data_IF_018244128618
#
_entry.id   IF_018244128618
#
_cell.length_a   1.000
_cell.length_b   1.000
_cell.length_c   1.000
_cell.angle_alpha   90.00
_cell.angle_beta   90.00
_cell.angle_gamma   90.00
#
_symmetry.space_group_name_H-M   'P 1'
#
loop_
_entity.id
_entity.type
_entity.pdbx_description
1 polymer ?
#
# COMPACT_ATOMS: atom_id res chain seq x y z
N UNK A 1 -37.06 -14.90 5.14
CA UNK A 1 -36.42 -14.13 5.15
C UNK A 1 -35.51 -14.13 4.64
N UNK A 2 -35.64 -14.76 4.65
CA UNK A 2 -34.49 -14.07 4.32
C UNK A 2 -34.10 -13.61 4.32
N UNK A 3 -34.26 -13.41 4.15
CA UNK A 3 -33.10 -13.01 3.86
C UNK A 3 -32.67 -12.27 3.57
N UNK A 4 -33.28 -12.18 3.42
CA UNK A 4 -32.00 -11.72 3.30
C UNK A 4 -31.40 -11.34 3.25
N UNK A 5 -31.49 -11.51 3.11
CA UNK A 5 -30.43 -10.91 3.13
C UNK A 5 -29.69 -10.82 2.86
N UNK A 6 -29.56 -10.90 2.97
CA UNK A 6 -28.77 -10.00 3.41
C UNK A 6 -27.91 -10.07 2.77
N UNK A 7 -28.22 -10.00 2.21
CA UNK A 7 -27.54 -9.69 2.38
C UNK A 7 -25.89 -9.55 2.68
N UNK A 8 -26.54 -8.69 2.59
CA UNK A 8 -25.83 -8.08 2.57
C UNK A 8 -24.64 -7.62 2.47
N UNK A 9 -24.58 -8.42 2.26
CA UNK A 9 -23.47 -8.41 2.23
C UNK A 9 -22.77 -8.12 1.67
N UNK A 10 -23.68 -7.98 1.20
CA UNK A 10 -22.52 -7.53 0.81
C UNK A 10 -21.67 -6.77 1.37
N UNK A 11 -21.89 -6.98 1.76
CA UNK A 11 -21.54 -6.24 1.98
C UNK A 11 -20.20 -5.89 1.75
N UNK A 12 -20.40 -5.23 1.69
CA UNK A 12 -19.14 -4.57 0.78
C UNK A 12 -18.00 -4.66 1.47
N UNK A 13 -17.41 -5.94 1.43
CA UNK A 13 -16.38 -6.02 1.63
C UNK A 13 -14.88 -4.91 0.99
N UNK A 14 -14.13 -4.75 1.79
CA UNK A 14 -13.42 -3.73 1.63
C UNK A 14 -11.85 -4.62 1.15
N UNK A 15 -11.68 -4.98 -0.19
CA UNK A 15 -10.71 -6.10 0.09
C UNK A 15 -9.60 -5.57 -0.07
N UNK A 16 -8.50 -6.04 0.50
CA UNK A 16 -6.98 -5.05 0.83
C UNK A 16 -6.35 -6.19 -0.55
N UNK A 17 -5.44 -5.60 -1.44
CA UNK A 17 -4.25 -5.86 -2.59
C UNK A 17 -3.25 -6.27 -1.80
N UNK A 18 -3.03 -7.34 -2.30
CA UNK A 18 -1.53 -7.67 -2.14
C UNK A 18 -0.51 -7.26 -3.03
N UNK A 19 0.36 -7.03 -2.26
CA UNK A 19 1.81 -6.82 -3.29
C UNK A 19 2.86 -7.78 -2.57
N UNK A 20 3.84 -8.13 -3.91
CA UNK A 20 5.24 -8.44 -3.54
C UNK A 20 6.38 -7.70 -4.27
N UNK A 21 7.16 -7.12 -3.57
CA UNK A 21 8.32 -6.12 -3.89
C UNK A 21 9.76 -6.94 -3.95
N UNK A 22 10.15 -6.98 -5.00
CA UNK A 22 12.19 -7.21 -4.68
C UNK A 22 12.58 -6.29 -4.77
N UNK A 23 13.05 -5.74 -3.99
CA UNK A 23 14.14 -4.30 -4.11
C UNK A 23 15.59 -4.31 -3.80
N UNK A 24 15.85 -3.97 -4.86
CA UNK A 24 17.21 -3.96 -4.50
C UNK A 24 17.98 -2.24 -3.66
N UNK A 25 18.93 -1.70 -3.41
CA UNK A 25 18.94 -0.99 -2.39
C UNK A 25 18.59 0.28 -3.36
N UNK A 26 18.16 1.23 -3.06
CA UNK A 26 17.97 2.55 -3.35
C UNK A 26 16.86 2.14 -4.89
N UNK A 27 16.39 0.84 -5.17
CA UNK A 27 15.65 1.06 -5.55
C UNK A 27 14.04 1.07 -5.53
N UNK A 28 13.02 1.47 -6.58
CA UNK A 28 11.89 1.62 -6.44
C UNK A 28 11.07 0.79 -7.28
N UNK A 29 9.34 -0.02 -6.78
CA UNK A 29 8.94 -0.59 -7.53
C UNK A 29 7.80 -0.36 -7.04
N UNK A 30 6.57 -0.44 -8.73
CA UNK A 30 5.12 -0.39 -7.94
C UNK A 30 4.10 -1.41 -8.14
N UNK A 31 2.93 -1.24 -7.70
CA UNK A 31 1.63 -2.11 -7.89
C UNK A 31 1.42 -1.87 -9.25
N UNK A 32 0.37 -2.30 -9.79
CA UNK A 32 -0.64 -2.41 -11.01
C UNK A 32 -1.56 -1.22 -10.12
N UNK A 33 -2.63 -0.75 -10.81
CA UNK A 33 -3.91 0.29 -10.41
C UNK A 33 -4.38 -0.31 -9.79
N UNK A 34 -4.94 0.46 -8.73
CA UNK A 34 -6.20 0.12 -7.79
C UNK A 34 -6.94 0.77 -7.52
N UNK A 35 -8.27 0.42 -7.77
CA UNK A 35 -9.50 1.49 -7.64
C UNK A 35 -9.71 1.95 -6.44
N UNK A 36 -9.93 3.12 -5.71
CA UNK A 36 -10.28 3.68 -4.10
C UNK A 36 -11.45 2.86 -4.16
N UNK A 37 -11.86 2.63 -2.72
CA UNK A 37 -13.46 1.98 -2.49
C UNK A 37 -14.15 2.77 -1.85
N UNK A 38 -13.23 4.14 -1.22
CA UNK A 38 -14.06 5.16 -0.32
C UNK A 38 -13.28 6.36 -0.04
N UNK A 39 -13.57 7.11 0.85
CA UNK A 39 -12.69 8.78 0.77
C UNK A 39 -11.97 8.85 2.18
N UNK A 40 -11.63 7.36 2.26
CA UNK A 40 -10.37 7.82 3.48
C UNK A 40 -9.14 8.53 2.83
N UNK A 41 -8.45 8.91 4.42
CA UNK A 41 -7.32 10.02 3.98
C UNK A 41 -6.17 9.57 3.56
N UNK A 42 -5.98 8.51 3.77
CA UNK A 42 -4.83 7.91 3.71
C UNK A 42 -4.67 6.32 3.22
N UNK A 43 -3.59 5.33 2.71
CA UNK A 43 -3.95 4.27 2.34
C UNK A 43 -3.17 3.68 3.15
N UNK A 44 -3.74 1.89 3.90
CA UNK A 44 -3.39 1.55 4.96
C UNK A 44 -2.58 0.70 4.04
N UNK A 45 -1.31 0.36 4.43
CA UNK A 45 0.20 -0.79 4.17
C UNK A 45 0.17 -1.51 5.74
N UNK A 46 0.73 -2.87 5.05
CA UNK A 46 1.16 -3.66 5.99
C UNK A 46 1.98 -4.42 5.28
N UNK A 47 3.24 -4.61 5.98
CA UNK A 47 3.87 -5.58 5.58
C UNK A 47 4.08 -6.50 6.97
N UNK A 48 3.96 -8.06 5.87
CA UNK A 48 3.69 -9.42 6.89
C UNK A 48 4.72 -10.13 6.42
N UNK A 49 5.80 -10.06 5.42
CA UNK A 49 6.87 -10.79 5.01
C UNK A 49 8.10 -9.77 4.47
N UNK A 50 9.09 -10.51 5.29
CA UNK A 50 10.76 -9.89 4.75
C UNK A 50 11.74 -10.45 4.89
N UNK A 51 12.28 -10.79 3.64
CA UNK A 51 13.88 -11.25 4.04
C UNK A 51 14.82 -10.78 4.78
N UNK A 52 14.32 -9.50 5.05
CA UNK A 52 15.55 -8.82 6.34
C UNK A 52 14.99 -8.28 7.31
N UNK A 53 14.86 -8.79 8.53
CA UNK A 53 13.60 -8.95 9.91
C UNK A 53 13.64 -7.40 9.83
N UNK A 54 14.73 -6.11 9.86
CA UNK A 54 15.14 -5.22 10.61
C UNK A 54 15.09 -4.05 9.43
N UNK A 55 14.55 -4.65 7.99
CA UNK A 55 14.22 -3.44 7.27
C UNK A 55 13.42 -2.31 7.48
N UNK A 56 13.65 -1.29 6.86
CA UNK A 56 12.88 -0.34 7.16
C UNK A 56 12.58 0.04 5.26
N UNK A 57 11.16 -0.05 5.04
CA UNK A 57 10.53 0.18 3.46
C UNK A 57 10.17 1.23 3.56
N UNK A 58 10.25 2.05 2.31
CA UNK A 58 9.17 3.34 2.33
C UNK A 58 8.52 3.71 1.12
N UNK A 59 6.97 3.45 1.22
CA UNK A 59 6.01 3.71 0.58
C UNK A 59 5.10 5.18 0.27
N UNK A 60 4.69 4.93 -0.71
CA UNK A 60 4.23 6.19 -0.86
C UNK A 60 3.10 6.03 -2.48
N UNK A 61 1.97 6.71 -2.39
CA UNK A 61 1.07 6.43 -3.22
C UNK A 61 1.04 7.43 -4.86
N UNK A 62 0.37 6.94 -5.70
CA UNK A 62 0.25 7.31 -7.03
C UNK A 62 -0.95 7.55 -7.85
N UNK A 63 -1.32 8.47 -7.88
CA UNK A 63 -2.56 8.59 -8.42
C UNK A 63 -2.45 9.12 -9.91
N UNK A 64 -2.86 7.98 -10.73
CA UNK A 64 -3.17 7.67 -12.42
C UNK A 64 -3.88 9.27 -12.73
N UNK A 65 -3.15 9.86 -13.70
CA UNK A 65 -3.41 11.35 -14.31
C UNK A 65 -3.04 12.31 -13.42
N UNK A 66 -2.92 12.16 -12.25
CA UNK A 66 -1.57 13.05 -11.20
C UNK A 66 -0.16 13.45 -11.12
N UNK A 67 0.00 11.88 -10.51
CA UNK A 67 1.33 12.10 -10.07
C UNK A 67 1.15 11.48 -8.41
N UNK A 68 2.39 11.46 -7.86
CA UNK A 68 2.70 11.00 -6.31
C UNK A 68 1.45 12.22 -5.43
N UNK A 69 0.88 11.30 -4.83
CA UNK A 69 -0.08 11.98 -3.67
C UNK A 69 -0.16 11.92 -2.52
N UNK A 70 1.10 11.52 -1.93
CA UNK A 70 1.40 11.18 -0.53
C UNK A 70 3.42 11.67 -0.81
N UNK A 71 3.78 11.84 0.64
CA UNK A 71 5.13 11.57 0.73
C UNK A 71 5.40 10.36 1.08
N UNK A 72 6.33 9.38 1.37
CA UNK A 72 7.21 8.81 1.46
C UNK A 72 6.28 8.35 3.22
N UNK A 73 6.22 6.91 3.56
CA UNK A 73 6.07 6.48 5.34
C UNK A 73 6.65 5.24 5.28
N UNK A 74 7.19 5.45 6.58
CA UNK A 74 8.25 4.34 6.51
C UNK A 74 7.48 3.19 7.60
N UNK A 75 7.82 1.43 6.97
CA UNK A 75 7.38 0.54 8.07
C UNK A 75 8.87 0.05 8.33
N UNK A 76 9.36 -0.12 9.44
CA UNK A 76 9.76 -0.81 10.06
C UNK A 76 9.71 -2.02 10.42
N UNK A 77 10.52 -3.89 9.80
CA UNK A 77 9.99 -4.74 10.37
C UNK A 77 8.59 -5.04 10.24
N UNK A 78 7.69 -6.09 10.15
CA UNK A 78 6.47 -6.53 10.27
C UNK A 78 5.84 -5.55 11.39
N UNK A 79 4.68 -4.99 9.94
CA UNK A 79 4.07 -4.03 10.76
C UNK A 79 3.30 -3.67 9.95
N UNK A 80 2.71 -2.27 10.13
CA UNK A 80 1.73 -1.06 9.56
C UNK A 80 1.88 0.46 9.41
N UNK A 81 1.47 1.14 8.24
CA UNK A 81 1.53 2.88 8.48
C UNK A 81 0.29 2.83 7.57
N UNK A 82 0.24 4.23 8.08
CA UNK A 82 -0.81 5.20 6.87
C UNK A 82 -0.18 6.03 6.10
N UNK A 83 0.10 5.64 5.01
CA UNK A 83 0.67 6.51 3.78
C UNK A 83 -0.94 7.56 3.44
N UNK A 84 -0.10 8.83 4.02
CA UNK A 84 -1.37 10.04 4.13
C UNK A 84 -1.22 10.47 2.91
N UNK A 85 -2.38 10.50 2.17
CA UNK A 85 -2.25 11.67 1.29
C UNK A 85 -2.26 13.12 1.42
N UNK A 86 -1.24 13.65 0.52
CA UNK A 86 -1.01 15.26 0.98
C UNK A 86 -2.06 16.19 -0.36
N UNK A 87 -2.87 15.12 -1.19
CA UNK A 87 -3.83 15.79 -2.39
C UNK A 87 -4.97 15.11 -2.15
N UNK A 88 -6.02 15.75 -2.61
CA UNK A 88 -6.94 14.70 -2.70
C UNK A 88 -7.07 13.54 -3.39
N UNK A 89 -7.30 12.91 -2.92
CA UNK A 89 -7.77 11.32 -3.50
C UNK A 89 -9.51 11.34 -3.43
N UNK A 90 -10.28 10.60 -3.95
CA UNK A 90 -11.80 10.27 -3.87
C UNK A 90 -11.99 8.73 -4.64
N UNK A 91 -12.84 8.65 -4.03
CA UNK A 91 -13.70 7.26 -4.16
C UNK A 91 -13.66 7.26 -6.14
N UNK A 92 -13.00 5.97 -6.17
CA UNK A 92 -13.21 5.47 -7.71
C UNK A 92 -12.09 5.87 -8.53
N UNK A 93 -10.86 7.00 -7.77
CA UNK A 93 -9.71 7.61 -8.25
C UNK A 93 -9.28 6.33 -8.22
N UNK A 94 -7.80 5.95 -9.35
CA UNK A 94 -6.96 4.89 -9.38
C UNK A 94 -5.64 5.08 -8.69
N UNK A 95 -5.22 4.52 -7.89
CA UNK A 95 -3.75 4.54 -7.15
C UNK A 95 -3.05 3.30 -6.95
N UNK A 96 -1.71 3.42 -7.53
CA UNK A 96 -0.86 2.48 -7.09
C UNK A 96 0.37 2.64 -5.74
N UNK A 97 0.58 1.79 -5.37
CA UNK A 97 1.56 1.96 -4.41
C UNK A 97 3.27 1.55 -4.56
N UNK A 98 4.01 2.59 -4.29
CA UNK A 98 5.31 2.45 -4.65
C UNK A 98 6.23 1.98 -3.24
N UNK A 99 7.12 1.06 -3.59
CA UNK A 99 8.03 0.53 -2.20
C UNK A 99 9.29 0.93 -2.84
N UNK A 100 10.21 1.36 -1.80
CA UNK A 100 11.53 1.86 -1.80
C UNK A 100 12.01 1.02 -0.57
N UNK A 101 13.49 0.39 -1.14
CA UNK A 101 14.35 0.11 -0.18
C UNK A 101 15.79 1.41 -0.60
N UNK A 102 15.39 1.87 0.94
CA UNK A 102 16.97 3.17 1.35
C UNK A 102 17.88 2.20 1.43
N UNK A 103 19.32 3.14 1.70
CA UNK A 103 20.28 2.49 1.60
C UNK A 103 20.83 2.69 3.06
N UNK A 104 20.11 2.81 3.90
CA UNK A 104 20.57 2.17 5.31
C UNK A 104 20.00 1.28 5.61
N UNK A 105 19.57 0.40 4.56
CA UNK A 105 19.12 -1.28 4.98
C UNK A 105 20.46 -1.87 4.85
N UNK A 106 21.71 -0.68 4.59
CA UNK A 106 23.12 -1.65 4.67
C UNK A 106 23.45 -2.12 3.02
N UNK A 107 22.35 -1.79 2.03
CA UNK A 107 22.76 -1.88 0.76
C UNK A 107 22.07 -3.67 0.31
N UNK A 108 21.47 -4.15 0.98
CA UNK A 108 21.08 -5.35 0.82
C UNK A 108 19.83 -5.55 0.03
N UNK A 109 19.70 -6.59 -0.81
CA UNK A 109 18.03 -6.60 -1.44
C UNK A 109 17.29 -7.15 -0.73
N UNK A 110 16.07 -6.23 -0.14
CA UNK A 110 15.19 -6.99 0.19
C UNK A 110 13.53 -7.33 -0.24
N UNK A 111 13.47 -8.19 -0.18
CA UNK A 111 11.82 -8.80 -0.35
C UNK A 111 10.56 -8.59 0.30
N UNK A 112 9.76 -7.89 0.06
CA UNK A 112 8.63 -7.19 1.00
C UNK A 112 7.39 -7.72 0.69
N UNK A 113 6.69 -8.22 1.47
CA UNK A 113 5.13 -8.65 1.08
C UNK A 113 3.65 -8.43 2.23
N UNK A 114 3.27 -7.89 1.91
CA UNK A 114 1.76 -7.86 2.42
C UNK A 114 0.94 -7.44 1.45
N UNK A 115 0.12 -6.46 2.23
CA UNK A 115 -1.55 -6.16 1.86
C UNK A 115 -1.45 -4.46 2.02
N UNK A 116 -2.71 -4.05 1.11
CA UNK A 116 -2.45 -2.48 1.58
C UNK A 116 -4.33 -1.85 0.74
N UNK A 117 -4.63 -0.95 1.33
CA UNK A 117 -5.93 -0.82 1.04
C UNK A 117 -5.30 0.94 0.25
N UNK A 118 -5.92 1.44 -0.99
CA UNK A 118 -6.24 2.63 -1.02
C UNK A 118 -6.73 3.72 -0.59
#
# INVERSE_FOLDING_TARGET
STLAIGIMFSVTVVTAQTYNFSLMTENVTNTSYVRKNGDSAYAGVNVTSLSYPSATIKFKAYKQGKGFVSNYNSVRGIGGTQVIYTSTVYKDDRIKLYGYNPSSNGGVTVTVSGYWNP
#
